data_IF_594268081349
#
_entry.id   IF_594268081349
#
_cell.length_a   1.000
_cell.length_b   1.000
_cell.length_c   1.000
_cell.angle_alpha   90.00
_cell.angle_beta   90.00
_cell.angle_gamma   90.00
#
_symmetry.space_group_name_H-M   'P 1'
#
loop_
_entity.id
_entity.type
_entity.pdbx_description
1 polymer ?
#
# COMPACT_ATOMS: atom_id res chain seq x y z
N UNK A 1 -22.92 -31.93 -4.28
CA UNK A 1 -22.58 -30.66 -4.55
C UNK A 1 -22.36 -29.63 -3.74
N UNK A 2 -22.70 -28.90 -2.54
CA UNK A 2 -21.84 -28.29 -1.82
C UNK A 2 -20.42 -28.18 -1.46
N UNK A 3 -20.38 -29.20 -0.80
CA UNK A 3 -18.18 -29.29 -1.22
C UNK A 3 -17.66 -28.50 -2.21
N UNK A 4 -18.14 -28.66 -3.57
CA UNK A 4 -17.62 -28.46 -4.98
C UNK A 4 -17.30 -26.93 -4.71
N UNK A 5 -18.63 -26.54 -4.44
CA UNK A 5 -18.82 -24.68 -4.23
C UNK A 5 -18.00 -24.06 -3.16
N UNK A 6 -17.70 -24.69 -1.88
CA UNK A 6 -16.76 -24.22 -1.19
C UNK A 6 -15.56 -24.30 -1.03
N UNK A 7 -15.19 -25.33 -1.88
CA UNK A 7 -13.98 -25.54 -2.87
C UNK A 7 -13.52 -24.74 -3.52
N UNK A 8 -14.41 -24.05 -4.57
CA UNK A 8 -14.24 -23.39 -5.49
C UNK A 8 -13.82 -21.56 -5.26
N UNK A 9 -15.00 -21.60 -3.95
CA UNK A 9 -14.80 -20.28 -3.29
C UNK A 9 -13.31 -19.95 -2.41
N UNK A 10 -13.17 -21.13 -1.88
CA UNK A 10 -11.76 -20.97 -1.04
C UNK A 10 -10.55 -20.74 -1.78
N UNK A 11 -10.11 -21.12 -3.17
CA UNK A 11 -9.39 -21.23 -4.13
C UNK A 11 -9.81 -20.07 -5.30
N UNK A 12 -10.78 -19.05 -5.52
CA UNK A 12 -10.70 -17.84 -5.55
C UNK A 12 -9.73 -16.74 -4.51
N UNK A 13 -10.67 -16.76 -3.24
CA UNK A 13 -9.97 -16.29 -1.72
C UNK A 13 -8.40 -16.48 -1.85
N UNK A 14 -7.64 -18.25 -2.15
CA UNK A 14 -6.19 -17.91 -2.04
C UNK A 14 -5.77 -16.78 -3.64
N UNK A 15 -6.41 -17.38 -4.45
CA UNK A 15 -5.86 -16.34 -5.84
C UNK A 15 -6.27 -15.08 -6.21
N UNK A 16 -6.81 -14.53 -5.69
CA UNK A 16 -7.14 -13.55 -5.39
C UNK A 16 -6.00 -12.19 -4.47
N UNK A 17 -5.13 -13.20 -3.73
CA UNK A 17 -4.45 -12.67 -2.72
C UNK A 17 -2.81 -12.67 -3.15
N UNK A 18 -2.33 -12.60 -4.24
CA UNK A 18 -1.41 -12.30 -5.09
C UNK A 18 -0.43 -11.21 -4.35
N UNK A 19 0.82 -10.87 -4.81
CA UNK A 19 1.54 -8.99 -4.05
C UNK A 19 1.29 -8.55 -5.09
N UNK A 20 0.87 -6.99 -5.04
CA UNK A 20 1.05 -6.06 -5.62
C UNK A 20 2.30 -5.07 -5.90
N UNK A 21 1.98 -4.87 -7.37
CA UNK A 21 3.64 -4.17 -7.56
C UNK A 21 3.04 -2.32 -6.87
N UNK A 22 4.27 -2.18 -6.24
CA UNK A 22 4.04 -0.45 -5.65
C UNK A 22 4.25 0.02 -6.62
N UNK A 23 3.43 1.07 -6.81
CA UNK A 23 3.28 2.58 -7.87
C UNK A 23 4.10 3.49 -7.02
N UNK A 24 5.04 4.09 -7.77
CA UNK A 24 6.30 5.15 -6.97
C UNK A 24 4.70 6.68 -7.00
N UNK A 25 5.09 7.05 -5.67
CA UNK A 25 4.73 7.92 -5.66
C UNK A 25 5.95 9.48 -6.17
N UNK A 26 5.23 10.14 -6.89
CA UNK A 26 5.83 11.41 -7.62
C UNK A 26 5.36 13.08 -7.08
N UNK A 27 5.53 13.28 -5.85
CA UNK A 27 4.64 14.50 -5.60
C UNK A 27 4.85 15.63 -6.55
N UNK A 28 6.15 15.59 -7.44
CA UNK A 28 5.71 16.91 -8.54
C UNK A 28 4.41 16.99 -9.55
N UNK A 29 4.35 15.69 -9.64
CA UNK A 29 3.29 15.63 -10.81
C UNK A 29 2.12 15.42 -10.40
N UNK A 30 1.73 15.47 -8.94
CA UNK A 30 0.28 15.84 -8.27
C UNK A 30 -0.66 16.81 -9.08
N UNK A 31 -1.36 16.52 -8.79
CA UNK A 31 -2.90 17.63 -8.88
C UNK A 31 -2.99 17.90 -7.51
N UNK A 32 -2.62 19.05 -6.84
CA UNK A 32 -3.03 19.40 -5.49
C UNK A 32 -4.00 20.16 -5.32
N UNK A 33 -5.04 19.79 -4.19
CA UNK A 33 -6.48 20.79 -3.35
C UNK A 33 -5.23 21.77 -2.78
N UNK A 34 -6.04 23.01 -3.26
CA UNK A 34 -5.68 24.30 -2.05
C UNK A 34 -6.11 24.01 -0.84
N UNK A 35 -5.19 24.41 0.05
CA UNK A 35 -5.61 24.20 1.74
C UNK A 35 -5.89 25.70 1.61
N UNK A 36 -6.80 25.89 3.10
CA UNK A 36 -6.55 27.59 3.43
C UNK A 36 -5.45 28.14 3.81
N UNK A 37 -4.44 28.81 2.65
CA UNK A 37 -3.13 29.32 2.89
C UNK A 37 -3.61 30.70 3.63
N UNK A 38 -2.34 30.93 4.05
CA UNK A 38 -2.66 32.13 4.90
C UNK A 38 -0.95 32.72 3.74
N UNK A 39 -0.99 34.22 4.18
CA UNK A 39 0.25 35.40 3.72
C UNK A 39 1.80 34.52 3.52
N UNK A 40 2.03 33.89 4.80
CA UNK A 40 3.10 33.07 4.57
C UNK A 40 3.63 32.06 3.94
N UNK A 41 2.66 31.19 4.11
CA UNK A 41 2.97 29.57 3.19
C UNK A 41 2.15 29.49 2.45
N UNK A 42 1.78 29.11 1.09
CA UNK A 42 0.94 28.55 0.67
C UNK A 42 1.11 27.07 0.68
N UNK A 43 0.32 26.76 1.05
CA UNK A 43 -0.50 25.28 1.05
C UNK A 43 -1.46 24.46 0.61
N UNK A 44 -0.39 23.35 -0.30
CA UNK A 44 -1.91 22.57 -1.17
C UNK A 44 -1.55 20.80 -0.42
N UNK A 45 -2.46 20.15 -0.55
CA UNK A 45 -2.91 18.73 -0.29
C UNK A 45 -2.95 17.81 -1.30
N UNK A 46 -2.78 16.73 -1.24
CA UNK A 46 -3.07 15.74 -2.01
C UNK A 46 -3.68 14.41 -0.81
N UNK A 47 -4.69 13.48 -0.85
CA UNK A 47 -4.80 12.37 -0.94
C UNK A 47 -4.76 11.39 -1.54
N UNK A 48 -4.98 9.63 -1.59
CA UNK A 48 -5.12 8.76 -2.39
C UNK A 48 -4.05 8.66 -3.36
N UNK A 49 -2.76 8.43 -2.76
CA UNK A 49 -1.56 8.42 -2.95
C UNK A 49 -1.55 6.93 -3.65
N UNK A 50 -1.54 6.40 -3.06
CA UNK A 50 -1.64 4.81 -3.04
C UNK A 50 -2.55 4.01 -3.74
N UNK A 51 -2.11 2.50 -4.18
CA UNK A 51 -2.79 2.15 -5.07
C UNK A 51 -3.11 0.40 -4.29
N UNK A 52 -4.54 -0.31 -5.08
CA UNK A 52 -4.40 -1.68 -5.07
C UNK A 52 -4.30 -1.53 -3.55
N UNK A 53 -3.36 -2.95 -3.60
CA UNK A 53 -3.24 -3.27 -1.81
C UNK A 53 -2.69 -2.37 -0.74
N UNK A 54 -1.90 -1.58 -0.82
CA UNK A 54 -1.42 -0.41 -0.42
C UNK A 54 -2.81 0.70 0.16
N UNK A 55 -3.43 1.23 -0.94
CA UNK A 55 -4.39 1.87 -0.72
C UNK A 55 -5.52 1.05 0.58
N UNK A 56 -5.53 0.00 -0.28
CA UNK A 56 -6.67 -1.16 0.76
C UNK A 56 -6.17 -1.28 2.18
N UNK A 57 -4.72 -1.07 2.70
CA UNK A 57 -3.98 -1.35 3.28
C UNK A 57 -4.49 -0.27 4.45
N UNK A 58 -3.89 1.71 3.85
CA UNK A 58 -4.17 2.72 4.56
C UNK A 58 -5.74 3.37 4.11
N UNK A 59 -6.99 2.41 3.63
CA UNK A 59 -7.82 2.43 3.71
C UNK A 59 -8.95 1.66 5.15
N UNK A 60 -8.24 0.51 6.01
CA UNK A 60 -8.24 -0.09 7.08
C UNK A 60 -7.32 0.31 8.23
N UNK A 61 -6.13 1.49 7.86
CA UNK A 61 -5.65 1.76 9.27
C UNK A 61 -6.42 3.25 9.40
N UNK A 62 -5.85 3.86 10.69
CA UNK A 62 -6.41 4.96 11.14
C UNK A 62 -5.35 6.25 10.61
N UNK A 63 -4.20 5.69 9.83
CA UNK A 63 -3.80 6.10 9.05
C UNK A 63 -3.84 6.98 8.09
N UNK A 64 -3.34 8.07 7.25
CA UNK A 64 -3.66 8.40 5.88
C UNK A 64 -2.48 9.20 6.06
N UNK A 65 -1.90 8.58 4.29
CA UNK A 65 -0.37 9.62 3.87
C UNK A 65 -0.94 10.74 3.07
N UNK A 66 -0.92 11.69 3.09
CA UNK A 66 -0.76 12.76 2.40
C UNK A 66 0.06 13.71 1.56
N UNK A 67 0.46 13.96 0.73
CA UNK A 67 1.34 14.85 -0.09
C UNK A 67 0.92 15.96 -0.14
N UNK A 68 1.99 16.46 0.43
CA UNK A 68 1.96 18.23 0.64
C UNK A 68 2.68 18.81 -0.22
N UNK A 69 2.05 20.21 -0.81
CA UNK A 69 2.66 21.06 -1.45
C UNK A 69 3.46 22.16 -0.70
N UNK A 70 3.89 23.31 -0.06
CA UNK A 70 4.63 24.37 0.54
C UNK A 70 5.41 24.81 -0.19
N UNK A 71 5.05 26.64 -0.10
CA UNK A 71 5.56 27.28 -0.80
C UNK A 71 6.10 28.48 0.46
N UNK A 72 6.98 28.66 0.97
CA UNK A 72 7.36 30.27 1.75
C UNK A 72 7.11 31.22 1.02
N UNK A 73 6.73 32.25 1.66
CA UNK A 73 6.20 33.69 1.08
C UNK A 73 7.15 34.39 1.97
N UNK A 74 7.52 33.91 2.98
CA UNK A 74 8.47 34.80 3.83
C UNK A 74 10.18 35.50 3.31
N UNK A 75 10.36 36.18 3.84
CA UNK A 75 12.47 36.74 4.26
C UNK A 75 12.88 35.79 4.88
N UNK A 76 11.92 34.89 5.65
CA UNK A 76 12.79 33.93 6.61
C UNK A 76 12.46 32.72 6.48
N UNK A 77 13.65 31.92 6.45
CA UNK A 77 13.58 30.26 7.04
C UNK A 77 12.27 29.46 7.46
N UNK A 78 11.71 28.73 7.36
CA UNK A 78 10.73 28.42 7.76
C UNK A 78 11.00 26.99 7.71
N UNK A 79 10.55 26.54 8.74
CA UNK A 79 11.02 25.16 9.63
C UNK A 79 9.76 24.07 9.63
N UNK A 80 9.10 23.25 9.05
CA UNK A 80 8.31 22.53 8.92
C UNK A 80 8.30 21.33 10.47
N UNK A 81 7.33 21.38 11.27
CA UNK A 81 7.49 20.45 12.39
C UNK A 81 7.99 21.64 13.85
N UNK A 82 8.60 22.80 13.50
CA UNK A 82 9.46 23.52 14.64
C UNK A 82 8.31 24.87 14.61
N UNK A 83 8.30 25.61 13.14
CA UNK A 83 7.69 27.18 13.12
C UNK A 83 6.47 26.47 12.67
N UNK A 84 6.18 25.67 12.30
CA UNK A 84 4.24 25.67 11.69
C UNK A 84 4.08 24.05 11.72
N UNK A 85 2.82 23.56 11.33
CA UNK A 85 2.56 22.63 11.60
C UNK A 85 1.25 22.90 10.65
N UNK A 86 0.63 21.34 10.44
CA UNK A 86 -0.43 20.63 9.94
C UNK A 86 -1.85 20.93 11.11
N UNK A 87 -3.11 21.20 10.85
CA UNK A 87 -4.03 21.29 11.44
C UNK A 87 -5.53 21.00 10.42
N UNK A 88 -6.69 20.50 10.80
CA UNK A 88 -7.82 19.81 9.89
C UNK A 88 -8.47 21.82 10.21
N UNK A 89 -9.07 21.46 8.85
CA UNK A 89 -10.01 22.72 8.88
C UNK A 89 -11.20 22.95 9.85
N UNK A 90 -11.74 22.27 10.31
CA UNK A 90 -12.03 21.37 11.43
C UNK A 90 -11.31 22.20 12.80
N UNK A 91 -10.44 22.65 13.08
CA UNK A 91 -9.63 23.27 14.12
C UNK A 91 -8.57 22.37 14.92
N UNK A 92 -8.68 20.93 14.28
CA UNK A 92 -8.03 19.90 14.83
C UNK A 92 -6.24 19.87 15.18
N UNK A 93 -5.49 19.89 16.07
CA UNK A 93 -4.24 19.98 15.52
C UNK A 93 -3.68 18.44 15.20
N UNK A 94 -3.11 18.64 13.97
CA UNK A 94 -2.23 16.85 13.32
C UNK A 94 -1.20 17.18 14.03
N UNK A 95 -0.90 16.15 14.95
CA UNK A 95 0.50 15.84 15.11
C UNK A 95 0.82 14.71 13.80
N UNK A 96 1.93 14.93 12.98
CA UNK A 96 2.68 14.07 11.98
C UNK A 96 3.00 13.02 12.63
N UNK A 97 2.84 11.73 11.93
CA UNK A 97 2.82 10.48 12.43
C UNK A 97 4.14 10.00 11.63
N UNK A 98 4.97 9.86 12.28
CA UNK A 98 6.99 9.52 11.75
C UNK A 98 6.26 8.37 10.68
N UNK A 99 6.96 8.87 9.20
CA UNK A 99 6.76 7.69 8.03
C UNK A 99 6.97 6.44 8.30
N UNK A 100 8.14 5.95 9.46
CA UNK A 100 8.32 4.88 10.11
C UNK A 100 7.20 3.63 10.32
N UNK A 101 6.62 4.36 11.03
CA UNK A 101 5.19 3.85 11.47
C UNK A 101 3.69 3.44 10.49
N UNK A 102 3.95 4.92 9.75
CA UNK A 102 3.02 5.06 8.49
C UNK A 102 3.72 3.94 7.83
N UNK A 103 5.09 3.56 6.98
CA UNK A 103 5.33 2.40 6.57
C UNK A 103 5.00 0.48 7.31
N UNK A 104 5.15 1.02 8.84
CA UNK A 104 4.74 -0.18 9.17
C UNK A 104 3.06 -1.22 9.07
N UNK A 105 2.54 0.40 9.27
CA UNK A 105 0.96 0.06 9.32
C UNK A 105 0.48 -0.16 7.80
N UNK A 106 0.96 0.27 6.41
CA UNK A 106 0.08 0.07 5.14
C UNK A 106 1.39 -0.88 4.58
N UNK A 107 2.21 -0.99 4.64
CA UNK A 107 3.11 -2.18 4.02
C UNK A 107 2.20 -3.11 3.57
N UNK A 108 2.33 -4.32 2.90
CA UNK A 108 1.76 -5.27 2.22
C UNK A 108 2.41 -6.55 3.50
N UNK A 109 1.48 -7.41 3.67
CA UNK A 109 1.88 -8.23 4.17
C UNK A 109 2.81 -9.30 3.77
N UNK A 110 3.88 -9.88 4.22
CA UNK A 110 5.00 -10.94 3.17
C UNK A 110 4.55 -12.41 3.64
N UNK A 111 4.43 -12.53 5.10
CA UNK A 111 4.11 -14.19 5.32
C UNK A 111 3.53 -14.70 4.99
N UNK A 112 2.00 -13.94 4.69
CA UNK A 112 0.86 -14.36 4.25
C UNK A 112 0.77 -15.34 3.10
N UNK A 113 1.87 -14.89 2.31
CA UNK A 113 2.44 -15.73 1.11
C UNK A 113 2.62 -17.12 1.21
N UNK A 114 3.10 -17.37 2.66
CA UNK A 114 3.84 -18.81 2.89
C UNK A 114 2.62 -19.80 2.80
N UNK A 115 1.26 -19.53 3.21
CA UNK A 115 0.29 -20.04 2.81
C UNK A 115 0.29 -21.09 1.48
N UNK A 116 0.37 -20.21 0.13
CA UNK A 116 0.53 -21.05 -0.85
C UNK A 116 1.34 -22.57 -0.25
N UNK A 117 2.28 -22.91 0.78
CA UNK A 117 2.61 -23.75 0.75
C UNK A 117 2.01 -24.64 0.86
N UNK A 118 0.65 -24.37 1.23
CA UNK A 118 -0.26 -25.52 1.57
C UNK A 118 -0.42 -26.44 0.01
N UNK A 119 -0.33 -25.73 -0.86
CA UNK A 119 -0.25 -26.38 -2.06
C UNK A 119 0.64 -27.48 -2.50
N UNK A 120 1.21 -27.50 -1.52
CA UNK A 120 2.58 -28.20 -1.80
C UNK A 120 2.40 -29.68 -1.57
N UNK A 121 1.64 -29.94 -1.23
CA UNK A 121 0.61 -31.34 -1.21
C UNK A 121 -0.47 -31.87 -2.31
N UNK A 122 -0.69 -30.96 -3.20
CA UNK A 122 -1.65 -31.04 -4.30
C UNK A 122 -1.29 -32.20 -5.13
N UNK A 123 -1.74 -32.75 -5.91
CA UNK A 123 -1.83 -33.85 -7.19
C UNK A 123 -2.51 -33.90 -8.05
N UNK A 124 -1.75 -33.93 -9.49
CA UNK A 124 -3.03 -33.57 -10.29
C UNK A 124 -3.20 -35.63 -10.93
N UNK A 125 -4.71 -35.72 -11.09
CA UNK A 125 -4.79 -37.00 -11.33
C UNK A 125 -5.72 -36.64 -12.51
N UNK A 126 -5.27 -37.30 -13.99
CA UNK A 126 -5.50 -37.70 -14.93
C UNK A 126 -5.68 -39.04 -15.24
N UNK A 127 -7.37 -39.04 -15.73
CA UNK A 127 -8.31 -40.21 -15.79
C UNK A 127 -8.48 -40.92 -17.70
N UNK A 128 -7.73 -41.84 -18.00
CA UNK A 128 -8.04 -42.58 -19.03
C UNK A 128 -9.25 -43.38 -18.94
N UNK A 129 -10.36 -43.10 -19.62
CA UNK A 129 -11.22 -44.48 -19.43
C UNK A 129 -11.86 -44.56 -20.89
N UNK A 130 -11.14 -46.10 -21.07
CA UNK A 130 -11.32 -46.69 -22.44
C UNK A 130 -12.79 -47.78 -21.99
N UNK A 131 -13.54 -47.60 -23.55
CA UNK A 131 -14.36 -48.43 -23.39
C UNK A 131 -14.43 -49.58 -24.47
N UNK A 132 -14.58 -50.87 -23.81
CA UNK A 132 -14.37 -51.99 -25.26
C UNK A 132 -15.39 -53.10 -24.80
N UNK A 133 -16.08 -53.59 -26.00
CA UNK A 133 -16.73 -55.23 -25.21
C UNK A 133 -17.60 -55.14 -24.33
N UNK A 134 -18.15 -53.85 -23.53
CA UNK A 134 -19.26 -53.40 -22.29
C UNK A 134 -18.87 -53.05 -21.12
N UNK A 135 -17.56 -53.08 -20.80
CA UNK A 135 -16.21 -53.31 -19.72
C UNK A 135 -15.81 -51.69 -19.81
N UNK A 136 -16.05 -51.07 -18.81
CA UNK A 136 -15.17 -49.53 -19.12
C UNK A 136 -14.62 -49.57 -17.56
N UNK A 137 -13.32 -49.76 -18.23
CA UNK A 137 -11.76 -49.63 -17.83
C UNK A 137 -11.39 -48.05 -17.34
N UNK A 138 -11.34 -47.32 -16.02
CA UNK A 138 -10.95 -46.25 -15.66
C UNK A 138 -9.47 -46.49 -15.00
N UNK A 139 -8.44 -45.85 -16.19
CA UNK A 139 -6.93 -45.85 -15.13
C UNK A 139 -6.81 -44.36 -14.73
N UNK A 140 -6.20 -44.25 -13.69
CA UNK A 140 -5.99 -43.24 -13.38
C UNK A 140 -4.39 -43.03 -12.66
N UNK A 141 -3.75 -41.71 -13.19
CA UNK A 141 -2.21 -41.58 -13.20
C UNK A 141 -2.07 -40.21 -12.40
N UNK A 142 -1.26 -40.09 -11.34
CA UNK A 142 -1.36 -38.78 -10.16
C UNK A 142 0.47 -38.58 -10.27
N UNK A 143 0.07 -37.31 -10.57
CA UNK A 143 1.56 -36.45 -10.53
C UNK A 143 1.49 -35.63 -8.98
N UNK A 144 2.31 -35.17 -8.57
CA UNK A 144 2.72 -34.71 -7.51
C UNK A 144 3.40 -32.69 -7.70
N UNK A 145 2.24 -32.32 -8.58
CA UNK A 145 2.63 -31.04 -9.02
C UNK A 145 2.61 -29.86 -8.01
N UNK A 146 2.28 -30.30 -7.00
CA UNK A 146 2.38 -29.47 -5.23
C UNK A 146 3.66 -28.72 -5.44
N UNK A 147 4.80 -30.03 -5.06
CA UNK A 147 6.12 -29.80 -4.52
C UNK A 147 6.57 -28.22 -5.71
N UNK A 148 5.89 -28.03 -6.67
CA UNK A 148 6.92 -26.98 -7.74
C UNK A 148 5.66 -25.96 -7.44
N UNK A 149 4.53 -26.05 -7.57
CA UNK A 149 3.60 -25.12 -7.51
C UNK A 149 3.54 -24.27 -5.56
N UNK A 150 3.43 -24.95 -4.79
CA UNK A 150 3.05 -24.00 -3.61
C UNK A 150 4.27 -23.37 -3.43
N UNK A 151 5.62 -24.02 -3.61
CA UNK A 151 6.70 -22.86 -3.20
C UNK A 151 6.94 -21.82 -4.35
N UNK A 152 6.98 -22.15 -5.37
CA UNK A 152 7.08 -21.45 -6.51
C UNK A 152 5.89 -20.08 -6.39
N UNK A 153 4.75 -20.61 -6.21
CA UNK A 153 3.78 -19.21 -6.25
C UNK A 153 3.96 -18.38 -4.59
N UNK A 154 4.27 -19.09 -3.31
CA UNK A 154 4.53 -18.35 -2.34
C UNK A 154 6.35 -17.61 -2.29
N UNK A 155 7.24 -18.13 -2.86
CA UNK A 155 8.54 -17.48 -2.95
C UNK A 155 8.52 -16.51 -4.21
N UNK A 156 8.03 -16.48 -5.05
CA UNK A 156 7.60 -15.16 -6.51
C UNK A 156 6.68 -13.82 -5.23
N UNK A 157 5.71 -14.47 -4.84
CA UNK A 157 4.83 -13.30 -4.21
C UNK A 157 5.52 -12.76 -3.06
N UNK A 158 6.33 -13.36 -1.96
CA UNK A 158 7.06 -12.89 -0.89
C UNK A 158 8.20 -12.16 -1.45
N UNK A 159 9.14 -12.58 -2.72
CA UNK A 159 10.15 -11.21 -2.91
C UNK A 159 9.33 -10.12 -4.06
N UNK A 160 7.91 -10.68 -4.28
CA UNK A 160 7.42 -9.18 -5.25
C UNK A 160 7.04 -8.41 -3.85
N UNK A 161 6.45 -8.67 -2.87
CA UNK A 161 5.77 -8.08 -2.00
C UNK A 161 6.93 -6.86 -1.08
N UNK A 162 7.75 -7.92 -0.80
CA UNK A 162 9.58 -7.42 0.20
C UNK A 162 10.15 -6.41 -0.96
N UNK A 163 10.00 -6.32 -2.55
CA UNK A 163 10.62 -5.01 -3.08
C UNK A 163 9.67 -4.47 -3.46
N UNK A 164 8.47 -4.46 -3.46
CA UNK A 164 7.06 -3.45 -3.74
C UNK A 164 7.49 -2.73 -2.13
N UNK A 165 7.46 -3.35 -0.98
CA UNK A 165 7.59 -2.73 0.29
C UNK A 165 8.82 -1.76 0.18
N UNK A 166 9.88 -2.61 -0.15
CA UNK A 166 11.25 -1.49 0.05
C UNK A 166 11.19 -0.21 -0.90
N UNK A 167 10.46 -0.15 -1.81
CA UNK A 167 10.27 1.10 -2.99
C UNK A 167 9.36 1.80 -1.84
N UNK A 168 8.36 1.57 -1.44
CA UNK A 168 7.30 2.19 -0.66
C UNK A 168 8.05 2.72 0.36
N UNK A 169 8.73 2.41 0.94
CA UNK A 169 9.92 2.90 2.24
C UNK A 169 10.64 3.73 1.79
N UNK A 170 11.55 3.42 0.40
CA UNK A 170 12.21 4.89 -0.04
C UNK A 170 11.81 5.81 -0.45
N UNK A 171 10.28 5.89 -1.09
CA UNK A 171 9.86 6.96 -1.77
C UNK A 171 9.63 7.62 -0.14
N UNK A 172 8.86 6.85 1.00
CA UNK A 172 8.49 7.92 2.32
C UNK A 172 9.53 8.40 3.27
N UNK A 173 10.92 7.64 3.20
CA UNK A 173 12.26 8.67 3.48
C UNK A 173 12.87 9.50 2.97
N UNK A 174 12.14 9.42 1.63
CA UNK A 174 12.82 10.63 0.42
C UNK A 174 11.97 11.44 0.67
N UNK A 175 10.76 11.29 0.83
CA UNK A 175 10.10 12.75 0.47
C UNK A 175 9.90 12.87 1.99
N UNK A 176 10.03 12.83 3.19
CA UNK A 176 9.85 13.31 4.66
C UNK A 176 10.16 14.83 4.99
N UNK A 177 9.42 15.08 5.27
CA UNK A 177 9.54 16.64 5.84
C UNK A 177 9.74 17.15 7.02
N UNK A 178 9.93 16.24 7.99
CA UNK A 178 9.78 16.32 9.28
C UNK A 178 11.34 17.08 9.47
N UNK A 179 11.63 18.45 9.92
CA UNK A 179 12.93 19.34 10.25
C UNK A 179 13.51 19.92 8.95
N UNK A 180 12.85 19.63 7.78
CA UNK A 180 13.41 20.46 6.77
C UNK A 180 13.21 21.99 6.71
N UNK A 181 13.95 22.89 6.65
CA UNK A 181 14.01 24.38 6.09
C UNK A 181 14.02 24.54 4.72
N UNK A 182 12.87 25.42 4.52
CA UNK A 182 12.08 26.00 3.95
C UNK A 182 12.69 27.51 3.39
N UNK A 183 13.58 27.84 2.64
CA UNK A 183 13.83 29.23 2.24
C UNK A 183 12.94 30.01 1.48
N UNK A 184 13.46 31.45 1.68
CA UNK A 184 12.35 32.45 1.37
C UNK A 184 12.05 32.13 -0.50
N UNK A 185 10.71 32.16 -0.76
CA UNK A 185 10.22 31.87 -2.01
C UNK A 185 10.42 30.14 -2.73
N UNK A 186 10.89 29.28 -1.42
CA UNK A 186 11.38 27.75 -1.97
C UNK A 186 9.91 27.18 -1.92
N UNK A 187 9.61 26.57 -3.19
CA UNK A 187 8.79 25.61 -3.05
C UNK A 187 8.74 24.04 -2.88
N UNK A 188 8.86 23.52 -1.69
CA UNK A 188 9.13 21.85 -1.59
C UNK A 188 7.87 21.39 -1.46
N UNK A 189 7.89 20.05 -2.10
CA UNK A 189 6.91 18.97 -1.74
C UNK A 189 7.78 17.66 -0.92
N UNK A 190 6.39 17.02 -0.52
CA UNK A 190 6.81 15.83 0.46
C UNK A 190 5.88 15.27 0.88
N UNK A 191 5.74 14.29 1.87
CA UNK A 191 4.73 13.13 2.20
C UNK A 191 4.88 13.42 3.88
N UNK A 192 3.66 13.49 4.37
CA UNK A 192 3.11 13.68 5.69
C UNK A 192 2.25 12.08 6.39
N UNK A 193 2.53 11.22 7.20
CA UNK A 193 1.39 10.99 7.86
C UNK A 193 0.23 11.38 8.83
N UNK A 194 -0.78 11.55 8.52
CA UNK A 194 -1.78 12.11 9.80
C UNK A 194 -2.76 10.65 10.60
N UNK A 195 -3.08 11.36 11.15
CA UNK A 195 -4.12 10.23 12.01
C UNK A 195 -5.26 10.73 11.53
N UNK A 196 -6.05 9.92 10.81
CA UNK A 196 -7.60 10.47 10.34
C UNK A 196 -8.22 9.48 9.75
N UNK A 197 -9.99 9.26 10.48
CA UNK A 197 -10.78 8.00 9.84
C UNK A 197 -11.01 8.72 8.79
N UNK A 198 -11.55 9.76 8.08
CA UNK A 198 -11.90 10.19 7.18
C UNK A 198 -11.13 11.87 6.33
N UNK A 199 -11.54 11.49 5.53
CA UNK A 199 -11.18 13.20 4.63
C UNK A 199 -11.06 14.18 4.93
N UNK A 200 -10.10 15.23 5.65
CA UNK A 200 -11.08 16.59 6.41
C UNK A 200 -10.07 17.62 5.24
N UNK A 201 -9.92 18.67 4.90
CA UNK A 201 -9.38 19.75 4.99
C UNK A 201 -8.28 19.80 5.86
N UNK A 202 -7.16 20.43 5.04
CA UNK A 202 -6.01 20.41 6.12
C UNK A 202 -5.74 22.29 6.07
N UNK A 203 -4.98 22.30 7.05
CA UNK A 203 -4.44 24.04 6.52
C UNK A 203 -3.13 24.11 7.84
N UNK A 204 -2.43 25.21 7.26
CA UNK A 204 -1.32 25.58 8.15
C UNK A 204 -1.65 26.14 9.41
N UNK A 205 -1.09 25.70 10.64
CA UNK A 205 -0.87 25.69 11.81
C UNK A 205 0.02 27.14 12.19
N UNK A 206 0.64 27.88 12.25
CA UNK A 206 1.80 28.69 12.99
C UNK A 206 2.06 28.50 14.60
N UNK A 207 2.93 28.23 15.06
CA UNK A 207 3.15 28.26 16.39
C UNK A 207 3.89 29.38 17.27
#
# INVERSE_FOLDING_TARGET
>A
MKVKILSLILLMCIFGSCASKYRKINPQSLTYTKGASNEKIDFEYRYDLLNKKYAKKEGKSSIRLVSVKLTNNTDENLTFGQDFNLKTTSGRDINPVPLNSVYNEIKQGEAIYFLYLLLTFTRLNISETNSSGGYTEVKTKSYPIGLAIGPGIALGNFFGARGANKNFKKDLMTYDLNYKSIKPGETIYGLVGIYANQYEGLEVNFK
#
